data_IF_752591764347
#
_entry.id   IF_752591764347
#
_cell.length_a   1.000
_cell.length_b   1.000
_cell.length_c   1.000
_cell.angle_alpha   90.00
_cell.angle_beta   90.00
_cell.angle_gamma   90.00
#
_symmetry.space_group_name_H-M   'P 1'
#
loop_
_entity.id
_entity.type
_entity.pdbx_description
1 polymer ?
#
# COMPACT_ATOMS: atom_id res chain seq x y z
N UNK A 1 0.50 -22.92 40.01
CA UNK A 1 0.51 -21.85 39.53
C UNK A 1 1.33 -21.83 38.56
N UNK A 2 2.04 -23.19 37.83
CA UNK A 2 2.75 -23.34 36.51
C UNK A 2 2.20 -22.83 35.23
N UNK A 3 0.47 -23.34 35.09
CA UNK A 3 -0.31 -23.63 33.92
C UNK A 3 -0.58 -21.93 33.37
N UNK A 4 -0.06 -20.76 34.34
CA UNK A 4 -0.69 -20.00 33.64
C UNK A 4 0.63 -18.96 32.88
N UNK A 5 2.12 -19.43 33.46
CA UNK A 5 3.45 -18.78 32.11
C UNK A 5 3.38 -19.53 31.40
N UNK A 6 3.14 -20.98 30.70
CA UNK A 6 3.34 -21.70 29.89
C UNK A 6 2.41 -21.47 28.59
N UNK A 7 0.89 -20.35 29.17
CA UNK A 7 0.13 -19.79 28.05
C UNK A 7 0.32 -18.74 27.45
N UNK A 8 1.34 -18.12 28.37
CA UNK A 8 1.84 -16.67 28.38
C UNK A 8 3.06 -16.93 27.35
N UNK A 9 4.11 -17.63 27.29
CA UNK A 9 5.25 -18.10 26.22
C UNK A 9 4.81 -18.30 25.16
N UNK A 10 3.75 -19.57 24.82
CA UNK A 10 3.18 -19.54 23.56
C UNK A 10 2.62 -19.03 22.61
N UNK A 11 1.70 -17.78 23.50
CA UNK A 11 1.70 -16.62 22.98
C UNK A 11 2.90 -15.70 22.42
N UNK A 12 4.13 -15.53 22.84
CA UNK A 12 4.94 -14.89 22.34
C UNK A 12 5.67 -15.40 21.15
N UNK A 13 5.40 -16.70 21.02
CA UNK A 13 6.35 -17.39 19.95
C UNK A 13 5.89 -17.58 18.25
N UNK A 14 4.62 -17.15 18.09
CA UNK A 14 4.21 -17.02 17.28
C UNK A 14 3.29 -15.40 16.59
N UNK A 15 3.77 -14.73 17.53
CA UNK A 15 3.50 -13.35 16.42
C UNK A 15 4.39 -12.67 15.05
N UNK A 16 3.80 -13.64 13.97
CA UNK A 16 4.52 -12.56 13.02
C UNK A 16 4.78 -11.34 12.37
N UNK A 17 3.52 -10.68 13.57
CA UNK A 17 3.03 -8.77 13.02
C UNK A 17 3.50 -8.15 14.69
N UNK A 18 3.52 -6.83 14.10
CA UNK A 18 3.40 -5.94 15.08
C UNK A 18 2.33 -5.50 15.94
N UNK A 19 2.50 -5.27 17.44
CA UNK A 19 0.92 -4.99 17.89
C UNK A 19 0.49 -3.73 16.81
N UNK A 20 -0.53 -3.51 16.77
CA UNK A 20 -1.41 -2.32 16.14
C UNK A 20 -1.16 -1.13 16.08
N UNK A 21 -1.13 -0.68 17.72
CA UNK A 21 -0.55 0.26 18.66
C UNK A 21 0.87 0.90 18.27
N UNK A 22 1.80 0.25 17.96
CA UNK A 22 2.93 0.04 17.98
C UNK A 22 3.40 0.31 16.66
N UNK A 23 2.60 -0.29 15.52
CA UNK A 23 2.56 -0.02 13.72
C UNK A 23 2.24 1.90 13.80
N UNK A 24 0.85 1.71 14.23
CA UNK A 24 0.83 3.59 14.10
C UNK A 24 1.38 4.09 14.67
N UNK A 25 2.09 3.81 15.95
CA UNK A 25 3.25 5.00 16.70
C UNK A 25 4.26 4.95 15.93
N UNK A 26 4.74 3.99 15.59
CA UNK A 26 6.34 3.69 14.78
C UNK A 26 6.75 4.04 13.15
N UNK A 27 5.41 3.69 12.68
CA UNK A 27 5.20 3.70 11.15
C UNK A 27 6.03 5.24 10.88
N UNK A 28 6.85 4.81 9.92
CA UNK A 28 7.05 6.13 9.19
C UNK A 28 7.88 5.97 7.16
N UNK A 29 7.37 7.54 7.04
CA UNK A 29 7.35 6.96 5.48
C UNK A 29 9.24 6.94 5.35
N UNK A 30 9.29 6.23 5.00
CA UNK A 30 10.62 5.17 4.67
C UNK A 30 11.75 5.58 3.38
N UNK A 31 12.72 6.77 2.95
CA UNK A 31 12.99 7.00 2.02
C UNK A 31 14.22 6.63 1.19
N UNK A 32 15.04 5.45 2.37
CA UNK A 32 16.49 4.93 2.23
C UNK A 32 16.32 3.46 2.45
N UNK A 33 16.51 2.95 1.26
CA UNK A 33 16.28 1.74 0.84
C UNK A 33 17.63 0.87 1.24
N UNK A 34 17.20 -0.56 1.62
CA UNK A 34 18.33 -1.39 1.33
C UNK A 34 18.14 -2.17 -0.07
N UNK A 35 19.49 -2.93 -0.49
CA UNK A 35 19.49 -3.65 -1.62
C UNK A 35 19.31 -4.88 -1.22
N UNK A 36 17.91 -5.04 -1.30
CA UNK A 36 16.91 -6.22 -0.80
C UNK A 36 15.73 -6.88 -1.70
N UNK A 37 15.66 -7.53 -1.86
CA UNK A 37 14.34 -8.02 -2.45
C UNK A 37 13.37 -8.52 -1.56
N UNK A 38 12.22 -8.00 -1.85
CA UNK A 38 10.80 -8.24 -0.80
C UNK A 38 10.69 -9.62 -1.31
N UNK A 39 10.26 -10.56 -0.80
CA UNK A 39 9.75 -11.73 -0.53
C UNK A 39 8.24 -11.48 -1.12
N UNK A 40 7.66 -12.71 -2.27
CA UNK A 40 6.52 -12.48 -2.94
C UNK A 40 5.19 -12.06 -1.58
N UNK A 41 5.27 -13.20 -0.89
CA UNK A 41 3.95 -13.45 -0.14
C UNK A 41 3.80 -12.25 0.87
N UNK A 42 4.88 -11.70 1.42
CA UNK A 42 4.80 -10.21 2.21
C UNK A 42 4.20 -9.31 0.62
N UNK A 43 4.35 -9.12 -0.20
CA UNK A 43 3.83 -8.17 -1.53
C UNK A 43 2.37 -8.97 -1.17
N UNK A 44 1.83 -9.25 -1.56
CA UNK A 44 0.71 -10.34 -1.70
C UNK A 44 -0.22 -10.00 -0.44
N UNK A 45 0.30 -10.08 0.58
CA UNK A 45 -0.19 -9.42 2.10
C UNK A 45 -0.51 -8.25 2.42
N UNK A 46 0.56 -7.58 1.95
CA UNK A 46 0.25 -6.05 1.84
C UNK A 46 -0.67 -5.82 0.99
N UNK A 47 -1.21 -6.24 -0.58
CA UNK A 47 -1.97 -5.53 -1.20
C UNK A 47 -3.41 -6.49 -0.95
N UNK A 48 -3.22 -7.54 0.26
CA UNK A 48 -4.40 -7.70 0.39
C UNK A 48 -4.97 -7.33 1.85
N UNK A 49 -4.41 -6.66 2.11
CA UNK A 49 -5.08 -5.65 3.53
C UNK A 49 -5.65 -4.68 2.92
N UNK A 50 -5.54 -4.40 1.39
CA UNK A 50 -6.02 -2.90 1.09
C UNK A 50 -7.87 -3.59 0.93
N UNK A 51 -7.97 -4.44 0.86
CA UNK A 51 -9.65 -5.16 0.67
C UNK A 51 -10.22 -4.91 2.01
N UNK A 52 -10.10 -5.15 3.40
CA UNK A 52 -10.25 -4.59 4.43
C UNK A 52 -10.34 -3.43 5.37
N UNK A 53 -10.32 -1.78 3.78
CA UNK A 53 -10.32 -0.93 4.00
C UNK A 53 -12.30 -0.84 4.32
N UNK A 54 -12.38 0.36 4.64
CA UNK A 54 -14.40 0.98 4.70
C UNK A 54 -14.17 1.63 3.31
N UNK A 55 -14.97 0.48 2.50
CA UNK A 55 -15.34 1.95 1.32
C UNK A 55 -16.67 1.77 1.65
N UNK A 56 -17.24 2.84 0.40
CA UNK A 56 -18.68 3.26 0.83
C UNK A 56 -19.35 1.75 -0.06
N UNK A 57 -20.90 1.61 0.75
CA UNK A 57 -21.32 0.18 0.01
C UNK A 57 -20.56 -0.92 -0.09
N UNK A 58 -19.24 -1.08 0.54
CA UNK A 58 -18.63 -2.26 0.24
C UNK A 58 -18.22 -2.23 -1.21
N UNK A 59 -17.68 -1.19 -1.49
CA UNK A 59 -17.67 -1.10 -3.46
C UNK A 59 -15.98 -1.04 -3.23
N UNK A 60 -15.39 -2.29 -3.42
CA UNK A 60 -14.02 -1.50 -3.51
C UNK A 60 -13.59 -1.39 -4.82
N UNK A 61 -13.17 0.13 -5.48
CA UNK A 61 -13.12 0.91 -6.39
C UNK A 61 -11.35 0.68 -6.67
N UNK A 62 -10.54 0.37 -6.34
CA UNK A 62 -9.07 0.49 -6.66
C UNK A 62 -8.72 -0.97 -7.69
N UNK A 63 -7.42 -0.34 -8.15
CA UNK A 63 -7.03 -1.67 -8.90
C UNK A 63 -5.40 -1.55 -8.21
N UNK A 64 -4.55 -2.69 -8.01
CA UNK A 64 -3.16 -2.69 -7.91
C UNK A 64 -2.03 -2.71 -8.58
N UNK A 65 -1.16 -2.29 -9.23
CA UNK A 65 0.02 -2.40 -10.19
C UNK A 65 1.12 -3.00 -9.46
N UNK A 66 1.81 -3.84 -9.67
CA UNK A 66 2.91 -3.87 -8.69
C UNK A 66 4.32 -3.87 -10.23
N UNK A 67 5.34 -2.93 -9.57
CA UNK A 67 6.14 -2.59 -10.46
C UNK A 67 7.23 -3.52 -10.30
N UNK A 68 7.84 -4.35 -10.62
CA UNK A 68 9.23 -4.85 -10.14
C UNK A 68 10.63 -4.36 -11.30
N UNK A 69 10.20 -4.06 -12.80
CA UNK A 69 11.00 -3.80 -13.56
C UNK A 69 11.70 -2.55 -13.14
N UNK A 70 13.10 -2.49 -13.24
CA UNK A 70 14.04 -1.47 -12.80
C UNK A 70 13.97 -0.28 -13.67
N UNK A 71 13.73 -0.44 -14.96
CA UNK A 71 13.50 0.76 -16.02
C UNK A 71 12.63 0.96 -15.74
N UNK A 72 11.22 0.76 -15.61
CA UNK A 72 10.13 1.19 -15.25
C UNK A 72 9.85 2.08 -13.83
N UNK A 73 10.89 1.54 -13.02
CA UNK A 73 10.59 2.35 -11.47
C UNK A 73 11.80 3.53 -11.66
N UNK A 74 12.96 3.34 -12.25
CA UNK A 74 13.39 4.89 -12.58
C UNK A 74 12.27 6.08 -13.52
N UNK A 75 11.52 5.10 -14.69
CA UNK A 75 10.82 6.07 -15.61
C UNK A 75 9.97 6.84 -14.38
N UNK A 76 9.32 6.18 -13.27
CA UNK A 76 8.01 5.96 -12.40
C UNK A 76 8.72 7.44 -11.39
N UNK A 77 10.06 7.09 -11.25
CA UNK A 77 10.69 8.13 -10.27
C UNK A 77 10.67 9.64 -10.93
N UNK A 78 11.52 9.42 -12.27
CA UNK A 78 11.14 10.72 -12.77
C UNK A 78 9.82 11.55 -12.82
N UNK A 79 8.65 10.48 -13.58
CA UNK A 79 7.08 11.03 -13.81
C UNK A 79 6.98 11.36 -12.04
N UNK A 80 7.24 10.90 -10.94
CA UNK A 80 6.76 11.34 -9.92
C UNK A 80 7.64 12.88 -8.75
N UNK A 81 8.05 13.47 -9.54
CA UNK A 81 8.52 15.37 -9.00
C UNK A 81 10.34 14.68 -9.33
N UNK A 82 10.75 14.02 -9.95
CA UNK A 82 12.21 13.54 -9.98
C UNK A 82 12.54 12.96 -8.21
N UNK A 83 11.65 12.40 -7.97
CA UNK A 83 12.04 11.95 -6.68
C UNK A 83 12.52 10.65 -6.08
N UNK A 84 14.30 10.63 -7.26
CA UNK A 84 14.98 9.72 -7.37
C UNK A 84 15.32 8.67 -6.44
N UNK A 85 14.96 8.96 -5.03
CA UNK A 85 15.14 8.06 -3.75
C UNK A 85 14.29 6.51 -4.13
N UNK A 86 12.89 6.88 -4.88
CA UNK A 86 12.24 5.78 -5.20
C UNK A 86 12.85 4.63 -5.99
N UNK A 87 14.23 5.09 -6.73
CA UNK A 87 15.15 3.86 -7.77
C UNK A 87 15.30 2.62 -6.90
N UNK A 88 15.82 3.29 -5.66
CA UNK A 88 15.98 2.60 -4.42
C UNK A 88 15.14 1.44 -4.54
N UNK A 89 14.05 1.71 -4.38
CA UNK A 89 12.96 0.88 -3.38
C UNK A 89 12.93 -0.51 -4.74
N UNK A 90 12.83 -2.14 -4.29
CA UNK A 90 12.71 -3.07 -5.21
C UNK A 90 11.25 -3.05 -5.52
N UNK A 91 10.19 -2.79 -4.94
CA UNK A 91 9.13 -2.42 -5.46
C UNK A 91 8.34 -1.61 -5.09
N UNK A 92 7.46 -0.90 -6.90
CA UNK A 92 6.50 -0.02 -6.49
C UNK A 92 4.93 -0.66 -6.44
N UNK A 93 4.47 0.16 -6.13
CA UNK A 93 2.73 -0.19 -6.44
C UNK A 93 2.14 0.80 -6.34
N UNK A 94 1.71 0.87 -7.52
CA UNK A 94 0.55 2.10 -7.95
C UNK A 94 -0.76 1.83 -7.96
N UNK A 95 -1.51 2.01 -7.61
CA UNK A 95 -2.90 2.36 -6.86
C UNK A 95 -3.78 2.95 -7.35
N UNK A 96 -5.00 2.82 -8.39
CA UNK A 96 -5.59 3.02 -9.67
C UNK A 96 -6.73 2.92 -8.99
N UNK A 97 -7.59 4.35 -9.07
CA UNK A 97 -9.04 4.32 -8.80
C UNK A 97 -9.46 3.63 -10.07
N UNK A 98 -10.77 3.37 -9.96
CA UNK A 98 -11.91 2.38 -11.00
C UNK A 98 -13.12 3.32 -10.58
N UNK A 99 -13.15 4.67 -11.04
CA UNK A 99 -14.39 5.48 -10.61
C UNK A 99 -15.84 5.24 -11.23
N UNK A 100 -16.07 4.18 -12.30
CA UNK A 100 -16.96 4.09 -12.91
C UNK A 100 -17.58 2.39 -11.74
N UNK A 101 -17.22 2.16 -11.01
CA UNK A 101 -17.55 1.37 -10.23
C UNK A 101 -18.39 1.74 -9.15
N UNK A 102 -17.92 3.02 -8.16
CA UNK A 102 -18.59 4.04 -7.91
C UNK A 102 -19.76 5.12 -8.07
N UNK A 103 -19.33 5.14 -9.00
CA UNK A 103 -20.40 6.19 -9.54
C UNK A 103 -21.57 5.72 -10.18
N UNK A 104 -21.51 4.69 -9.94
CA UNK A 104 -23.10 3.28 -10.70
C UNK A 104 -24.18 3.92 -9.23
N UNK A 105 -23.33 3.50 -8.13
CA UNK A 105 -24.20 4.01 -7.20
C UNK A 105 -24.47 5.17 -6.00
N UNK A 106 -23.15 6.26 -6.20
CA UNK A 106 -23.19 7.29 -5.55
C UNK A 106 -23.41 8.24 -6.70
N UNK A 107 -23.12 8.36 -7.76
CA UNK A 107 -23.25 9.41 -8.89
C UNK A 107 -21.76 10.15 -8.82
N UNK A 108 -21.57 11.44 -8.42
CA UNK A 108 -20.12 12.56 -8.79
C UNK A 108 -19.68 12.31 -6.89
N UNK A 109 -20.73 12.15 -6.12
CA UNK A 109 -20.00 11.85 -4.93
C UNK A 109 -19.29 11.23 -4.95
N UNK A 110 -19.84 9.83 -5.54
CA UNK A 110 -18.98 8.44 -5.33
C UNK A 110 -17.61 8.80 -5.55
N UNK A 111 -17.64 9.45 -7.04
CA UNK A 111 -16.43 9.48 -7.61
C UNK A 111 -15.40 10.89 -6.48
N UNK A 112 -15.66 11.53 -6.36
CA UNK A 112 -15.28 13.21 -5.75
C UNK A 112 -15.11 12.83 -4.08
N UNK A 113 -15.02 12.28 -3.45
CA UNK A 113 -15.38 11.73 -2.16
C UNK A 113 -15.11 10.53 -1.91
N UNK A 114 -16.10 9.79 -2.02
CA UNK A 114 -16.07 8.01 -1.17
C UNK A 114 -15.04 7.17 -1.97
N UNK A 115 -14.26 7.68 -3.25
CA UNK A 115 -13.72 6.93 -4.04
C UNK A 115 -12.05 7.35 -3.16
N UNK A 116 -11.73 8.23 -3.21
CA UNK A 116 -10.87 9.07 -2.49
C UNK A 116 -10.57 8.51 -0.99
N UNK A 117 -11.78 8.74 -0.10
CA UNK A 117 -11.33 8.00 1.61
C UNK A 117 -11.01 6.84 1.33
N UNK A 118 -12.06 6.28 0.49
CA UNK A 118 -11.61 4.41 0.47
C UNK A 118 -10.35 3.33 0.33
N UNK A 119 -9.93 4.84 -0.64
CA UNK A 119 -8.44 4.76 -1.30
C UNK A 119 -7.51 4.70 -0.01
N UNK A 120 -7.49 6.25 0.25
CA UNK A 120 -6.39 6.05 1.04
C UNK A 120 -6.96 5.64 2.31
N UNK A 121 -8.05 4.74 3.17
CA UNK A 121 -7.54 3.96 3.81
C UNK A 121 -7.17 2.64 3.47
N UNK A 122 -7.09 2.34 2.20
CA UNK A 122 -6.95 1.24 1.77
C UNK A 122 -5.42 0.95 1.79
N UNK A 123 -5.02 2.12 0.99
CA UNK A 123 -3.57 2.77 1.27
C UNK A 123 -2.49 2.75 2.46
N UNK A 124 -3.28 3.20 3.41
CA UNK A 124 -3.21 2.97 5.18
C UNK A 124 -3.01 1.89 6.00
N UNK A 125 -4.06 0.94 5.17
CA UNK A 125 -3.74 -0.74 5.60
C UNK A 125 -2.34 -1.18 5.32
N UNK A 126 -2.65 -0.90 4.17
CA UNK A 126 -0.81 -1.28 3.22
C UNK A 126 0.02 -0.94 3.96
N UNK A 127 0.19 0.70 3.93
CA UNK A 127 1.75 1.31 4.70
C UNK A 127 1.68 0.34 6.11
N UNK A 128 0.40 0.00 7.00
CA UNK A 128 1.09 -0.38 8.32
C UNK A 128 0.54 -2.18 8.24
N UNK A 129 0.39 -2.60 7.17
CA UNK A 129 0.88 -4.00 7.20
C UNK A 129 1.85 -4.56 6.71
N UNK A 130 2.70 -3.38 5.87
CA UNK A 130 3.78 -3.86 5.52
C UNK A 130 4.91 -2.92 6.36
N UNK A 131 4.66 -2.38 7.47
CA UNK A 131 5.24 -2.22 8.66
C UNK A 131 5.67 -3.17 9.62
N UNK A 132 4.15 -3.62 9.80
CA UNK A 132 4.26 -5.03 10.98
C UNK A 132 5.40 -6.03 10.26
N UNK A 133 5.36 -5.81 8.73
CA UNK A 133 5.96 -7.29 8.13
C UNK A 133 7.51 -6.71 8.17
N UNK A 134 8.24 -5.91 9.03
CA UNK A 134 9.38 -5.02 9.44
C UNK A 134 9.94 -4.88 7.69
N UNK A 135 8.66 -3.99 6.76
CA UNK A 135 9.08 -3.36 5.37
C UNK A 135 8.99 -1.90 5.69
N UNK A 136 9.93 -1.31 5.22
CA UNK A 136 9.40 0.54 4.80
C UNK A 136 8.97 1.07 3.95
N UNK A 137 8.33 1.96 3.91
CA UNK A 137 7.35 2.45 2.69
C UNK A 137 7.60 3.98 2.96
N UNK A 138 6.79 4.57 2.00
CA UNK A 138 6.56 5.68 1.54
C UNK A 138 5.29 5.98 0.48
N UNK A 139 4.71 6.38 1.16
CA UNK A 139 3.10 7.28 0.10
C UNK A 139 3.52 8.17 -0.67
N UNK A 140 3.89 8.42 -2.22
CA UNK A 140 3.76 9.05 -3.10
C UNK A 140 3.02 9.84 -3.78
N UNK A 141 2.46 10.89 -3.24
CA UNK A 141 1.35 11.60 -3.89
C UNK A 141 1.72 12.77 -4.89
N UNK A 142 3.29 13.15 -4.87
CA UNK A 142 3.30 13.96 -6.34
C UNK A 142 3.99 13.14 -7.40
N UNK A 143 3.24 13.56 -8.04
CA UNK A 143 3.56 12.76 -10.08
C UNK A 143 2.87 13.27 -10.99
N UNK A 144 2.79 13.36 -11.80
CA UNK A 144 2.48 13.15 -13.06
C UNK A 144 1.83 12.21 -14.00
N UNK A 145 0.25 13.03 -13.86
CA UNK A 145 -0.53 11.31 -13.63
C UNK A 145 -0.69 11.13 -14.88
N UNK A 146 -0.22 12.04 -16.51
CA UNK A 146 -0.92 11.31 -17.66
C UNK A 146 1.03 10.47 -18.03
N UNK A 147 1.61 10.90 -17.73
CA UNK A 147 2.77 10.13 -17.43
C UNK A 147 2.99 8.49 -16.72
N UNK A 148 2.16 8.78 -15.63
CA UNK A 148 1.74 7.48 -14.64
C UNK A 148 1.21 6.98 -15.69
N UNK A 149 0.20 7.35 -16.06
CA UNK A 149 -0.96 6.44 -17.07
C UNK A 149 -0.46 5.56 -18.07
N UNK A 150 0.41 6.43 -18.36
CA UNK A 150 0.90 5.99 -20.03
C UNK A 150 2.20 5.19 -19.39
N UNK A 151 2.88 4.78 -18.93
CA UNK A 151 3.85 3.92 -17.82
C UNK A 151 3.28 2.79 -17.22
N UNK A 152 2.08 3.23 -16.83
CA UNK A 152 1.24 1.54 -16.77
C UNK A 152 0.34 1.22 -17.63
N UNK A 153 0.06 1.72 -18.52
CA UNK A 153 -0.96 0.91 -19.83
C UNK A 153 -1.98 1.39 -19.25
N UNK A 154 -2.33 2.49 -18.53
CA UNK A 154 -4.27 2.70 -17.74
C UNK A 154 -4.86 3.18 -19.12
N UNK A 155 -6.30 2.66 -19.44
CA UNK A 155 -7.10 3.57 -20.39
C UNK A 155 -7.14 5.04 -19.92
N UNK A 156 -7.49 5.66 -21.00
CA UNK A 156 -8.32 7.36 -20.73
C UNK A 156 -9.14 7.36 -19.98
#
# INVERSE_FOLDING_TARGET
MEAKHEHEEEHKAHNKYMDVFDCIRTRRAIRKYKDRQVPWDNIVEIMQSAKYAPFAGNVMNLKLIVIKNEAKRKAIAEACSQQYWMQDAPIHIVVVAEPEKIERYYGTRGIRLYSIQGIAAAIENMLLTAHSLGLGTCWVGAFDEEEIRRLCNLPE
#
